data_IF_378652358559
#
_entry.id   IF_378652358559
#
_cell.length_a   1.000
_cell.length_b   1.000
_cell.length_c   1.000
_cell.angle_alpha   90.00
_cell.angle_beta   90.00
_cell.angle_gamma   90.00
#
_symmetry.space_group_name_H-M   'P 1'
#
loop_
_entity.id
_entity.type
_entity.pdbx_description
1 polymer ?
#
# COMPACT_ATOMS: atom_id res chain seq x y z
N UNK A 1 53.23 2.50 15.35
CA UNK A 1 52.41 2.32 16.68
C UNK A 1 51.54 3.24 17.44
N UNK A 2 50.39 3.12 16.14
CA UNK A 2 49.46 3.89 16.14
C UNK A 2 47.95 3.25 15.69
N UNK A 3 47.14 2.90 16.79
CA UNK A 3 45.86 1.96 16.74
C UNK A 3 45.61 2.28 18.24
N UNK A 4 44.24 2.10 18.66
CA UNK A 4 43.55 2.36 19.62
C UNK A 4 42.95 3.49 20.27
N UNK A 5 42.41 4.64 19.38
CA UNK A 5 41.31 5.76 19.55
C UNK A 5 40.58 5.75 19.01
N UNK A 6 39.91 5.48 17.36
CA UNK A 6 39.01 5.51 16.17
C UNK A 6 38.25 4.48 17.08
N UNK A 7 38.22 3.20 17.81
CA UNK A 7 37.04 2.39 18.20
C UNK A 7 36.32 2.52 19.00
N UNK A 8 36.61 3.82 19.67
CA UNK A 8 35.40 3.87 21.01
C UNK A 8 34.47 5.23 20.92
N UNK A 9 34.48 5.72 19.79
CA UNK A 9 33.89 6.97 19.89
C UNK A 9 33.06 6.60 18.27
N UNK A 10 32.71 5.53 17.57
CA UNK A 10 32.17 4.60 17.06
C UNK A 10 30.91 3.60 17.54
N UNK A 11 31.25 3.03 18.94
CA UNK A 11 30.58 2.60 19.93
C UNK A 11 29.42 3.28 20.85
N UNK A 12 30.04 4.63 20.74
CA UNK A 12 29.31 5.56 21.59
C UNK A 12 27.58 6.03 20.77
N UNK A 13 28.43 6.56 19.29
CA UNK A 13 26.83 6.66 18.54
C UNK A 13 25.57 5.64 18.36
N UNK A 14 26.44 4.53 18.58
CA UNK A 14 25.06 3.60 17.91
C UNK A 14 24.78 3.00 19.50
N UNK A 15 24.72 3.61 20.72
CA UNK A 15 23.92 3.42 21.76
C UNK A 15 23.08 4.15 22.40
N UNK A 16 22.91 5.68 21.68
CA UNK A 16 22.56 6.93 21.72
C UNK A 16 20.98 6.49 20.75
N UNK A 17 21.36 5.82 19.50
CA UNK A 17 19.95 5.55 18.74
C UNK A 17 19.03 4.09 19.32
N UNK A 18 19.62 3.34 20.39
CA UNK A 18 19.11 2.50 21.10
C UNK A 18 18.23 3.63 22.25
N UNK A 19 18.14 4.53 22.58
CA UNK A 19 17.08 5.19 23.61
C UNK A 19 15.74 4.38 22.63
N UNK A 20 15.25 3.37 23.49
CA UNK A 20 13.96 2.96 23.33
C UNK A 20 13.12 4.25 23.80
N UNK A 21 12.19 4.38 22.23
CA UNK A 21 10.74 5.34 22.39
C UNK A 21 10.15 4.64 22.73
N UNK A 22 10.06 4.56 23.72
CA UNK A 22 8.47 4.04 24.76
C UNK A 22 7.45 4.83 24.41
N UNK A 23 7.43 4.61 22.78
CA UNK A 23 5.75 5.61 22.14
C UNK A 23 5.05 4.44 22.82
N UNK A 24 4.83 5.16 23.96
CA UNK A 24 3.58 4.91 24.88
C UNK A 24 2.18 3.95 24.33
N UNK A 25 1.96 3.63 23.08
CA UNK A 25 1.49 3.83 21.66
C UNK A 25 1.11 2.66 20.90
N UNK A 26 0.29 1.41 21.25
CA UNK A 26 0.25 0.18 20.60
C UNK A 26 0.29 0.13 19.16
N UNK A 27 1.32 -0.12 18.25
CA UNK A 27 0.93 -0.13 17.20
C UNK A 27 0.11 -0.98 16.83
N UNK A 28 -1.11 -0.71 15.99
CA UNK A 28 -2.30 -2.28 15.81
C UNK A 28 -1.63 -2.76 14.34
N UNK A 29 -0.85 -3.53 14.47
CA UNK A 29 -0.23 -4.52 13.19
C UNK A 29 -1.67 -5.22 13.11
N UNK A 30 -2.02 -4.99 11.45
CA UNK A 30 -2.98 -5.64 11.03
C UNK A 30 -3.00 -7.10 10.68
N UNK A 31 -3.62 -8.22 10.87
CA UNK A 31 -3.28 -9.39 10.15
C UNK A 31 -3.32 -9.30 8.88
N UNK A 32 -2.65 -10.59 8.44
CA UNK A 32 -2.74 -11.15 6.83
C UNK A 32 -3.69 -11.17 6.09
N UNK A 33 -3.74 -9.93 5.65
CA UNK A 33 -5.10 -10.09 4.31
C UNK A 33 -4.47 -10.56 2.76
N UNK A 34 -5.23 -11.05 2.01
CA UNK A 34 -5.14 -11.62 1.13
C UNK A 34 -4.90 -10.25 -0.28
N UNK A 35 -3.61 -9.62 -0.62
CA UNK A 35 -3.73 -8.60 -1.75
C UNK A 35 -3.96 -8.85 -2.76
N UNK A 36 -5.27 -8.26 -3.69
CA UNK A 36 -5.35 -8.33 -4.82
C UNK A 36 -3.77 -7.93 -6.01
N UNK A 37 -3.67 -8.60 -7.02
CA UNK A 37 -2.30 -8.61 -7.97
C UNK A 37 -3.21 -8.30 -9.26
N UNK A 38 -2.67 -6.57 -9.45
CA UNK A 38 -3.34 -6.27 -10.67
C UNK A 38 -2.45 -5.93 -11.90
N UNK A 39 -2.81 -6.41 -12.88
CA UNK A 39 -1.91 -6.47 -14.19
C UNK A 39 -1.83 -4.56 -14.83
N UNK A 40 -0.66 -4.43 -14.66
CA UNK A 40 -0.34 -2.75 -15.26
C UNK A 40 0.02 -3.36 -16.47
N UNK A 41 -0.94 -2.42 -17.33
CA UNK A 41 -0.84 -2.36 -18.70
C UNK A 41 0.19 -2.53 -19.36
N UNK A 42 1.51 -2.60 -20.10
CA UNK A 42 2.90 -2.51 -20.85
C UNK A 42 2.39 -2.21 -22.52
N UNK A 43 2.96 -0.84 -22.48
CA UNK A 43 4.01 -0.52 -24.05
C UNK A 43 5.03 -1.82 -24.23
N UNK A 44 5.02 -2.80 -24.68
CA UNK A 44 5.96 -3.37 -25.59
C UNK A 44 6.79 -4.02 -24.95
N UNK A 45 7.85 -3.32 -23.84
CA UNK A 45 8.96 -3.28 -23.07
C UNK A 45 8.79 -4.14 -21.72
N UNK A 46 9.75 -5.26 -21.79
CA UNK A 46 9.66 -5.85 -20.54
C UNK A 46 11.55 -5.37 -19.86
N UNK A 47 11.33 -4.43 -18.67
CA UNK A 47 12.59 -4.48 -18.12
C UNK A 47 12.73 -5.29 -17.26
N UNK A 48 14.08 -6.30 -16.63
CA UNK A 48 14.26 -7.29 -16.07
C UNK A 48 15.19 -6.97 -14.77
N UNK A 49 15.70 -6.05 -15.19
CA UNK A 49 16.73 -5.47 -13.66
C UNK A 49 16.11 -4.62 -13.06
N UNK A 50 16.53 -4.98 -11.49
CA UNK A 50 16.59 -3.82 -10.44
C UNK A 50 17.75 -3.00 -9.75
N UNK A 51 18.60 -2.03 -10.81
CA UNK A 51 19.85 -1.60 -11.05
C UNK A 51 19.77 -0.06 -10.59
N UNK A 52 20.25 0.09 -9.65
CA UNK A 52 20.19 1.48 -8.70
C UNK A 52 20.88 2.38 -10.01
N UNK A 53 21.71 2.46 -10.86
CA UNK A 53 22.72 2.66 -11.60
C UNK A 53 21.91 2.82 -13.03
N UNK A 54 20.74 2.19 -12.81
CA UNK A 54 19.82 2.18 -14.29
C UNK A 54 19.21 3.28 -14.37
N UNK A 55 19.27 4.23 -15.42
CA UNK A 55 18.42 5.43 -15.60
C UNK A 55 16.89 4.66 -15.48
N UNK A 56 16.52 3.65 -15.66
CA UNK A 56 15.16 3.27 -16.04
C UNK A 56 14.53 2.85 -14.58
N UNK A 57 15.51 2.90 -13.66
CA UNK A 57 15.14 2.61 -12.07
C UNK A 57 15.09 3.98 -11.19
N UNK A 58 16.18 4.45 -11.98
CA UNK A 58 16.47 5.82 -11.10
C UNK A 58 15.28 6.92 -11.65
N UNK A 59 13.97 7.04 -11.45
CA UNK A 59 13.50 8.00 -11.60
C UNK A 59 12.84 8.38 -10.26
N UNK A 60 11.60 9.40 -10.22
CA UNK A 60 10.92 10.31 -9.18
C UNK A 60 10.06 9.49 -8.88
N UNK A 61 9.66 8.75 -7.41
CA UNK A 61 8.22 8.51 -7.28
C UNK A 61 7.62 8.99 -7.26
N UNK A 62 5.92 8.91 -7.74
CA UNK A 62 4.98 9.69 -7.82
C UNK A 62 3.63 9.30 -6.89
N UNK A 63 3.22 9.73 -6.19
CA UNK A 63 2.22 9.35 -5.07
C UNK A 63 0.83 10.29 -5.07
N UNK A 64 -0.34 9.59 -5.95
CA UNK A 64 -1.24 10.12 -5.69
C UNK A 64 -2.64 9.58 -4.42
N UNK A 65 -2.63 11.14 -4.23
CA UNK A 65 -3.24 10.84 -2.82
C UNK A 65 -4.59 11.02 -3.04
N UNK A 66 -5.66 9.74 -2.64
CA UNK A 66 -7.08 10.06 -3.23
C UNK A 66 -8.06 10.31 -1.55
N UNK A 67 -8.37 11.28 -1.22
CA UNK A 67 -9.23 12.11 -0.19
C UNK A 67 -10.72 11.04 -0.59
N UNK A 68 -11.14 10.08 0.21
CA UNK A 68 -12.52 9.59 0.70
C UNK A 68 -13.56 10.35 1.06
N UNK A 69 -14.60 10.28 1.07
CA UNK A 69 -15.52 11.34 1.28
C UNK A 69 -15.84 11.36 3.43
N UNK A 70 -15.82 10.00 3.59
CA UNK A 70 -15.21 9.67 4.75
C UNK A 70 -14.55 10.80 5.75
N UNK A 71 -13.21 10.93 4.90
CA UNK A 71 -12.56 12.23 5.66
C UNK A 71 -12.79 13.22 6.30
N UNK A 72 -13.96 14.20 4.87
CA UNK A 72 -14.80 15.26 5.00
C UNK A 72 -15.74 15.26 6.18
N UNK A 73 -15.89 13.86 6.38
CA UNK A 73 -17.47 13.80 7.06
C UNK A 73 -17.01 13.26 8.59
N UNK A 74 -15.60 12.83 9.12
CA UNK A 74 -15.31 12.16 10.45
C UNK A 74 -14.92 12.90 10.45
N UNK A 75 -13.70 14.09 9.99
CA UNK A 75 -12.97 15.70 10.55
C UNK A 75 -13.61 16.21 11.01
N UNK A 76 -13.27 17.01 11.59
CA UNK A 76 -13.68 19.11 11.92
C UNK A 76 -12.36 19.74 11.01
N UNK A 77 -13.20 20.90 10.30
CA UNK A 77 -12.36 21.50 9.36
C UNK A 77 -11.10 21.64 9.91
N UNK A 78 -11.01 22.49 10.98
CA UNK A 78 -9.14 22.70 11.63
C UNK A 78 -8.37 21.19 11.58
N UNK A 79 -9.22 20.02 11.64
CA UNK A 79 -8.16 18.47 11.60
C UNK A 79 -8.13 18.01 10.47
N UNK A 80 -9.15 18.53 9.15
CA UNK A 80 -9.13 17.96 8.27
C UNK A 80 -7.56 19.05 7.15
N UNK A 81 -8.10 20.49 7.70
CA UNK A 81 -6.79 20.75 7.18
C UNK A 81 -5.39 20.67 7.43
N UNK A 82 -5.08 20.26 9.09
CA UNK A 82 -3.94 19.90 9.42
C UNK A 82 -3.77 18.59 8.77
N UNK A 83 -4.42 17.56 8.98
CA UNK A 83 -3.73 16.26 8.01
C UNK A 83 -4.10 16.34 6.61
N UNK A 84 -4.41 17.16 6.00
CA UNK A 84 -4.22 17.18 4.50
C UNK A 84 -2.50 18.11 4.42
N UNK A 85 -2.55 19.05 5.09
CA UNK A 85 -0.58 19.73 4.88
C UNK A 85 0.53 18.37 5.55
N UNK A 86 0.04 17.41 6.32
CA UNK A 86 0.63 16.65 6.59
C UNK A 86 0.65 15.06 5.62
N UNK A 87 -0.50 14.83 5.17
CA UNK A 87 -0.21 13.95 3.90
C UNK A 87 0.72 14.33 2.76
N UNK A 88 0.53 15.87 2.95
CA UNK A 88 1.05 16.31 1.91
C UNK A 88 2.30 16.31 1.58
N UNK A 89 3.12 16.92 2.81
CA UNK A 89 4.57 16.33 3.95
C UNK A 89 5.08 14.99 3.64
N UNK A 90 3.87 13.89 3.53
CA UNK A 90 4.67 12.64 4.00
C UNK A 90 4.60 12.09 2.68
N UNK A 91 3.84 12.53 1.44
CA UNK A 91 4.03 12.17 0.13
C UNK A 91 5.10 12.86 -0.42
N UNK A 92 5.24 14.33 0.17
CA UNK A 92 6.49 14.71 -0.24
C UNK A 92 7.92 14.25 -0.20
N UNK A 93 8.02 13.55 1.26
CA UNK A 93 9.25 12.94 1.71
C UNK A 93 9.25 11.94 1.09
N UNK A 94 8.39 11.31 0.94
CA UNK A 94 8.58 9.90 -0.24
C UNK A 94 8.62 9.88 -1.58
N UNK A 95 8.49 11.04 -2.40
CA UNK A 95 8.58 11.20 -3.41
C UNK A 95 10.07 12.23 -4.00
N UNK A 96 11.12 12.48 -2.56
CA UNK A 96 12.32 12.83 -2.22
C UNK A 96 13.31 11.73 -2.12
N UNK A 97 12.50 10.66 -1.72
CA UNK A 97 13.22 10.03 -0.99
C UNK A 97 13.34 8.60 -1.76
N UNK A 98 12.62 8.32 -2.43
CA UNK A 98 12.62 7.02 -2.98
C UNK A 98 12.52 7.25 -4.42
N UNK A 99 13.56 6.46 -5.33
CA UNK A 99 13.36 6.11 -6.57
C UNK A 99 12.76 4.56 -7.03
N UNK A 100 11.86 5.00 -8.13
CA UNK A 100 11.24 4.01 -8.84
C UNK A 100 11.41 3.83 -10.29
N UNK A 101 11.09 2.36 -10.51
CA UNK A 101 10.53 2.42 -12.27
C UNK A 101 9.07 2.95 -12.32
N UNK A 102 8.59 4.24 -12.85
CA UNK A 102 7.62 4.58 -13.18
C UNK A 102 6.38 3.09 -13.63
N UNK A 103 5.36 3.46 -12.87
CA UNK A 103 4.48 2.62 -13.88
C UNK A 103 4.20 3.51 -15.09
N UNK A 104 3.75 2.73 -16.19
CA UNK A 104 4.20 2.83 -17.66
C UNK A 104 2.63 3.20 -18.05
N UNK A 105 1.39 3.12 -17.42
CA UNK A 105 0.13 3.38 -17.69
C UNK A 105 -1.00 3.68 -16.37
N UNK A 106 -1.98 4.36 -16.84
CA UNK A 106 -2.65 4.66 -15.85
C UNK A 106 -3.07 3.90 -14.95
N UNK A 107 -2.94 3.91 -13.33
CA UNK A 107 -3.00 2.30 -12.21
C UNK A 107 -5.38 2.82 -12.73
N UNK A 108 -5.29 1.15 -12.83
CA UNK A 108 -6.39 1.12 -12.28
C UNK A 108 -6.67 -0.16 -11.50
N UNK A 109 -7.19 -0.63 -10.78
CA UNK A 109 -7.24 -1.15 -9.75
C UNK A 109 -8.38 -2.47 -10.42
N UNK A 110 -8.09 -3.92 -9.57
CA UNK A 110 -9.30 -4.67 -9.27
C UNK A 110 -10.19 -4.32 -8.58
N UNK A 111 -11.82 -4.96 -9.35
CA UNK A 111 -13.15 -4.86 -8.05
C UNK A 111 -12.87 -5.82 -7.25
N UNK A 112 -13.42 -5.64 -6.30
CA UNK A 112 -13.68 -6.34 -4.99
C UNK A 112 -14.54 -7.07 -5.33
N UNK A 113 -14.33 -8.89 -4.84
CA UNK A 113 -15.07 -9.92 -5.22
C UNK A 113 -15.92 -10.27 -3.98
N UNK A 114 -17.27 -10.68 -4.58
CA UNK A 114 -18.11 -10.98 -3.38
C UNK A 114 -17.82 -12.17 -2.69
N UNK A 115 -17.95 -12.27 -1.50
CA UNK A 115 -17.05 -13.48 -0.34
C UNK A 115 -15.36 -13.44 -0.69
N UNK A 116 -14.78 -12.54 -1.32
CA UNK A 116 -13.31 -12.54 -1.51
C UNK A 116 -12.99 -13.52 -2.62
N UNK A 117 -13.79 -14.35 -2.97
CA UNK A 117 -13.23 -15.53 -4.26
C UNK A 117 -12.88 -15.00 -5.17
N UNK A 118 -11.80 -15.27 -5.70
CA UNK A 118 -11.59 -15.28 -6.91
C UNK A 118 -10.21 -16.19 -8.01
N UNK A 119 -10.24 -16.04 -9.21
CA UNK A 119 -9.69 -16.96 -9.64
C UNK A 119 -8.40 -15.93 -10.24
N UNK A 120 -6.69 -16.85 -9.62
CA UNK A 120 -5.70 -16.17 -9.93
C UNK A 120 -5.36 -16.86 -11.59
N UNK A 121 -5.46 -16.08 -12.65
CA UNK A 121 -5.07 -16.80 -14.26
C UNK A 121 -4.43 -15.15 -14.45
N UNK A 122 -3.47 -15.83 -15.47
CA UNK A 122 -3.04 -14.70 -16.94
C UNK A 122 -4.38 -14.04 -17.29
N UNK A 123 -4.10 -12.58 -17.06
CA UNK A 123 -5.11 -11.72 -18.21
C UNK A 123 -5.02 -10.40 -17.44
N UNK A 124 -5.47 -9.11 -18.32
CA UNK A 124 -5.71 -8.12 -17.73
C UNK A 124 -6.13 -7.50 -16.49
N UNK A 125 -7.36 -8.19 -16.32
CA UNK A 125 -8.60 -8.13 -15.38
C UNK A 125 -8.21 -9.73 -14.69
N UNK A 126 -8.57 -9.77 -13.06
CA UNK A 126 -8.88 -10.52 -12.34
C UNK A 126 -10.63 -11.28 -11.99
N UNK A 127 -10.50 -12.87 -12.27
CA UNK A 127 -12.14 -13.02 -12.42
C UNK A 127 -12.45 -13.11 -11.03
N UNK A 128 -13.70 -12.55 -10.88
CA UNK A 128 -14.48 -13.38 -9.44
C UNK A 128 -15.50 -14.69 -9.77
N UNK A 129 -15.04 -15.16 -8.44
CA UNK A 129 -15.55 -16.61 -8.41
C UNK A 129 -16.97 -16.47 -8.86
N UNK A 130 -17.69 -15.37 -8.29
CA UNK A 130 -19.07 -15.03 -7.99
C UNK A 130 -19.53 -14.05 -8.75
N UNK A 131 -19.28 -12.39 -8.74
CA UNK A 131 -19.62 -11.46 -8.97
C UNK A 131 -18.44 -10.35 -8.51
N UNK A 132 -18.62 -9.32 -9.12
CA UNK A 132 -17.88 -8.49 -8.68
C UNK A 132 -18.72 -7.14 -7.42
N UNK A 133 -18.35 -6.84 -6.64
CA UNK A 133 -18.89 -6.26 -5.92
C UNK A 133 -19.21 -4.72 -6.28
N UNK A 134 -20.13 -3.97 -5.91
CA UNK A 134 -20.91 -2.65 -6.84
C UNK A 134 -20.00 -1.74 -6.26
N UNK A 135 -19.40 -2.00 -4.36
CA UNK A 135 -18.79 -0.91 -4.20
C UNK A 135 -17.42 -1.96 -4.01
N UNK A 136 -16.31 -1.48 -4.35
CA UNK A 136 -14.98 -1.66 -4.02
C UNK A 136 -13.95 -0.74 -3.09
N UNK A 137 -13.21 -1.40 -2.27
CA UNK A 137 -12.23 -0.99 -1.02
C UNK A 137 -11.45 -0.90 -1.08
N UNK A 138 -10.45 -0.08 -0.60
CA UNK A 138 -9.01 -0.34 0.01
C UNK A 138 -8.63 -0.01 1.13
N UNK A 139 -8.64 -1.04 1.67
CA UNK A 139 -9.15 -0.47 3.37
C UNK A 139 -10.57 0.00 3.82
N UNK A 140 -10.16 1.52 4.81
CA UNK A 140 -11.44 2.09 5.08
C UNK A 140 -12.10 2.58 3.81
N UNK A 141 -11.03 3.40 3.01
CA UNK A 141 -11.41 3.88 2.18
C UNK A 141 -12.63 3.38 0.45
N UNK A 142 -13.56 4.14 0.24
CA UNK A 142 -14.41 3.28 -1.19
C UNK A 142 -13.07 4.01 -2.62
N UNK A 143 -12.84 2.73 -3.25
CA UNK A 143 -12.13 3.44 -4.45
C UNK A 143 -13.22 4.01 -5.62
N UNK A 144 -13.00 5.20 -6.07
CA UNK A 144 -13.95 5.56 -7.24
C UNK A 144 -13.96 4.58 -8.38
N UNK A 145 -15.28 4.31 -9.13
CA UNK A 145 -15.43 3.96 -10.17
C UNK A 145 -14.59 4.21 -11.53
N UNK A 146 -14.07 5.50 -11.40
CA UNK A 146 -13.29 5.71 -12.49
C UNK A 146 -11.80 5.40 -12.17
N UNK A 147 -11.08 4.63 -10.74
CA UNK A 147 -9.88 3.86 -10.65
C UNK A 147 -10.04 2.44 -10.91
N UNK A 148 -10.97 2.03 -11.27
CA UNK A 148 -11.34 0.49 -11.37
C UNK A 148 -11.58 0.04 -12.49
N UNK A 149 -10.86 -1.05 -12.78
CA UNK A 149 -10.84 -2.07 -13.86
C UNK A 149 -12.51 -2.13 -14.45
N UNK A 150 -12.86 -2.79 -15.40
CA UNK A 150 -14.13 -3.42 -15.57
C UNK A 150 -14.47 -4.68 -14.59
N UNK A 151 -15.50 -5.22 -14.47
CA UNK A 151 -15.96 -6.25 -13.85
C UNK A 151 -15.35 -8.15 -14.93
N UNK A 152 -14.88 -9.07 -14.33
CA UNK A 152 -15.10 -9.97 -14.93
C UNK A 152 -15.81 -11.35 -13.91
N UNK A 153 -16.90 -11.96 -13.88
CA UNK A 153 -17.33 -12.79 -13.48
C UNK A 153 -17.60 -14.04 -13.57
N UNK A 154 -17.60 -14.93 -12.46
CA UNK A 154 -18.00 -16.36 -13.26
C UNK A 154 -19.42 -17.46 -12.49
N UNK A 155 -20.00 -16.34 -11.98
CA UNK A 155 -21.32 -16.84 -11.62
C UNK A 155 -21.13 -18.31 -10.97
N UNK A 156 -20.12 -18.74 -9.81
CA UNK A 156 -19.69 -19.45 -9.03
C UNK A 156 -19.81 -20.98 -9.79
N UNK A 157 -19.26 -20.85 -11.36
CA UNK A 157 -18.78 -21.98 -12.26
C UNK A 157 -17.12 -21.86 -11.96
N UNK A 158 -16.72 -23.05 -11.90
CA UNK A 158 -15.20 -23.16 -12.00
C UNK A 158 -14.52 -23.18 -13.37
N UNK A 159 -15.54 -23.02 -14.30
CA UNK A 159 -15.51 -23.34 -16.04
C UNK A 159 -14.69 -21.94 -16.20
N UNK A 160 -13.79 -21.92 -16.84
CA UNK A 160 -13.20 -20.34 -17.28
C UNK A 160 -14.17 -19.63 -18.38
N UNK A 161 -14.79 -20.77 -18.83
CA UNK A 161 -15.44 -20.15 -20.10
C UNK A 161 -17.14 -19.55 -19.75
N UNK A 162 -17.60 -19.67 -18.45
CA UNK A 162 -18.76 -19.33 -17.90
C UNK A 162 -18.62 -17.82 -17.67
N UNK A 163 -16.96 -17.28 -17.32
CA UNK A 163 -16.90 -16.09 -17.01
C UNK A 163 -17.31 -14.84 -18.03
N UNK A 164 -18.16 -14.15 -17.46
CA UNK A 164 -18.62 -12.97 -18.60
C UNK A 164 -18.42 -11.54 -17.80
N UNK A 165 -17.91 -10.44 -18.66
CA UNK A 165 -17.11 -9.19 -18.71
C UNK A 165 -18.42 -8.40 -18.70
N UNK A 166 -18.44 -7.04 -17.77
CA UNK A 166 -19.45 -6.17 -17.36
C UNK A 166 -18.98 -5.25 -17.04
N UNK A 167 -19.27 -3.97 -17.89
CA UNK A 167 -19.06 -2.60 -17.61
C UNK A 167 -17.98 -1.93 -18.25
N UNK A 168 -16.92 -1.11 -17.90
CA UNK A 168 -15.80 -0.47 -19.18
C UNK A 168 -15.17 -0.41 -17.74
N UNK A 169 -13.81 -0.46 -18.15
CA UNK A 169 -12.33 0.23 -17.51
C UNK A 169 -12.52 1.63 -16.86
N UNK A 170 -12.55 2.16 -15.51
CA UNK A 170 -12.62 3.67 -15.80
C UNK A 170 -11.38 4.52 -16.74
N UNK A 171 -10.88 6.08 -16.48
CA UNK A 171 -9.97 6.21 -16.93
C UNK A 171 -8.22 5.92 -15.91
N UNK A 172 -8.93 5.40 -14.69
CA UNK A 172 -7.29 5.13 -14.03
C UNK A 172 -6.30 6.24 -13.54
N UNK A 173 -5.78 6.40 -12.98
CA UNK A 173 -4.53 7.12 -12.21
C UNK A 173 -3.87 7.20 -12.67
N UNK A 174 -3.27 8.48 -13.73
CA UNK A 174 -2.48 8.88 -14.45
C UNK A 174 -1.65 9.47 -13.69
N UNK A 175 -0.08 9.48 -14.39
CA UNK A 175 1.17 9.84 -13.78
C UNK A 175 1.29 9.48 -12.17
N UNK A 176 0.96 8.39 -11.89
CA UNK A 176 1.30 7.93 -10.72
C UNK A 176 1.89 6.63 -10.47
N UNK A 177 2.60 5.78 -9.22
CA UNK A 177 3.52 4.74 -9.60
C UNK A 177 2.81 4.37 -8.07
N UNK A 178 2.05 5.10 -7.21
CA UNK A 178 1.13 4.40 -6.19
C UNK A 178 0.09 5.44 -5.64
N UNK A 179 -1.21 4.67 -5.73
CA UNK A 179 -1.98 5.46 -5.05
C UNK A 179 -2.66 5.49 -3.76
N UNK A 180 -2.79 6.20 -3.03
CA UNK A 180 -2.62 6.60 -1.25
C UNK A 180 -4.34 7.19 -1.31
N UNK A 181 -5.42 6.15 -0.94
CA UNK A 181 -6.25 6.53 -0.25
C UNK A 181 -6.50 7.20 1.31
N UNK A 182 -7.04 7.93 1.60
CA UNK A 182 -7.05 8.83 2.58
C UNK A 182 -8.43 8.53 3.21
N UNK A 183 -9.12 8.13 4.26
CA UNK A 183 -10.06 8.46 5.23
C UNK A 183 -9.90 8.56 6.32
N UNK A 184 -10.95 8.71 7.08
CA UNK A 184 -11.20 8.97 8.64
C UNK A 184 -12.43 8.22 8.83
N UNK A 185 -12.62 7.08 8.93
CA UNK A 185 -13.60 5.92 9.62
C UNK A 185 -13.37 5.77 11.41
N UNK A 186 -14.62 5.80 11.95
CA UNK A 186 -14.45 5.01 13.02
C UNK A 186 -14.75 3.62 13.07
N UNK A 187 -13.35 2.68 13.00
CA UNK A 187 -13.45 1.47 13.30
C UNK A 187 -12.95 0.82 14.42
N UNK A 188 -12.78 -0.24 14.69
CA UNK A 188 -12.48 -1.09 16.08
C UNK A 188 -11.07 -1.31 15.99
N UNK A 189 -10.56 -0.72 15.05
CA UNK A 189 -8.33 -0.45 14.81
C UNK A 189 -8.56 1.25 15.55
N UNK A 190 -9.66 1.89 15.80
CA UNK A 190 -9.54 2.91 16.26
C UNK A 190 -9.93 2.79 17.84
N UNK A 191 -10.83 1.98 18.08
CA UNK A 191 -11.28 1.75 19.34
C UNK A 191 -10.23 0.70 20.07
N UNK A 192 -9.60 0.36 19.37
CA UNK A 192 -9.02 -1.13 20.35
C UNK A 192 -7.69 -0.44 20.99
N UNK A 193 -7.36 0.15 22.17
CA UNK A 193 -6.22 0.77 23.01
C UNK A 193 -6.56 2.10 22.97
N UNK A 194 -7.66 2.55 22.45
CA UNK A 194 -7.98 4.00 22.95
C UNK A 194 -7.14 5.05 22.65
N UNK A 195 -5.95 5.00 21.87
CA UNK A 195 -4.85 5.50 21.47
C UNK A 195 -4.26 5.86 19.88
N UNK A 196 -4.96 4.83 19.37
CA UNK A 196 -4.67 4.21 18.01
C UNK A 196 -4.98 5.89 16.97
N UNK A 197 -4.11 6.75 16.70
CA UNK A 197 -4.21 8.03 15.77
C UNK A 197 -4.25 7.71 14.49
N UNK A 198 -3.75 7.26 13.89
CA UNK A 198 -3.76 6.43 12.37
C UNK A 198 -3.48 4.68 12.05
N UNK A 199 -3.86 4.03 11.25
CA UNK A 199 -3.43 2.80 10.41
C UNK A 199 -3.71 2.83 9.40
N UNK A 200 -2.67 1.99 8.39
CA UNK A 200 -2.38 1.88 7.16
C UNK A 200 -2.24 0.21 6.73
N UNK A 201 -2.28 -0.08 5.02
CA UNK A 201 -2.22 -0.83 4.19
C UNK A 201 -2.05 -1.16 3.31
N UNK A 202 -1.40 -2.01 2.62
CA UNK A 202 -1.21 -2.15 1.24
C UNK A 202 -2.91 -2.81 0.85
N UNK A 203 -3.36 -2.29 -0.52
CA UNK A 203 -4.19 -3.14 -1.04
C UNK A 203 -4.85 -3.79 -2.03
N UNK A 204 -3.40 -3.40 -2.84
CA UNK A 204 -3.26 -4.26 -4.35
C UNK A 204 -1.77 -3.54 -4.62
N UNK A 205 -1.36 -4.77 -5.38
CA UNK A 205 -0.04 -5.15 -5.70
C UNK A 205 -0.28 -5.02 -7.12
N UNK A 206 1.23 -4.78 -8.20
CA UNK A 206 1.23 -5.08 -9.42
C UNK A 206 1.85 -6.59 -9.58
N UNK A 207 1.50 -7.22 -10.68
CA UNK A 207 1.43 -8.41 -10.78
C UNK A 207 2.93 -9.36 -11.33
N UNK A 208 3.45 -8.08 -11.85
CA UNK A 208 4.79 -8.07 -11.98
C UNK A 208 5.94 -8.56 -11.35
N UNK A 209 5.89 -7.73 -10.90
CA UNK A 209 7.35 -7.23 -9.80
C UNK A 209 6.59 -7.18 -8.32
N UNK A 210 5.73 -7.57 -8.13
CA UNK A 210 5.40 -7.64 -6.06
C UNK A 210 5.35 -6.79 -5.75
N UNK A 211 5.21 -5.56 -6.45
CA UNK A 211 5.28 -4.08 -5.46
C UNK A 211 3.96 -3.26 -5.55
N UNK A 212 3.41 -2.86 -4.00
CA UNK A 212 1.88 -2.40 -3.83
C UNK A 212 2.46 -1.33 -4.88
N UNK A 213 0.91 -0.96 -5.33
CA UNK A 213 0.63 0.16 -6.46
C UNK A 213 -0.93 0.75 -5.50
N UNK A 214 -1.29 0.61 -4.62
CA UNK A 214 -2.44 0.67 -3.78
C UNK A 214 -2.24 0.80 -2.58
N UNK A 215 -2.67 1.70 -1.89
CA UNK A 215 -2.83 1.09 -0.35
C UNK A 215 -3.77 1.94 0.45
N UNK A 216 -3.95 2.46 2.19
CA UNK A 216 -4.86 3.31 2.56
C UNK A 216 -4.09 3.23 3.62
N UNK A 217 -4.49 4.78 4.32
CA UNK A 217 -4.33 5.33 5.53
C UNK A 217 -6.08 5.84 5.71
N UNK A 218 -5.82 5.51 7.19
CA UNK A 218 -7.43 6.00 7.83
C UNK A 218 -6.94 6.56 9.24
N UNK A 219 -7.36 8.35 9.36
CA UNK A 219 -6.67 8.75 10.52
C UNK A 219 -8.36 8.49 11.60
N UNK A 220 -7.67 8.33 12.74
CA UNK A 220 -8.62 7.91 14.05
C UNK A 220 -9.00 9.22 14.39
N UNK A 221 -10.38 10.19 14.77
CA UNK A 221 -10.68 11.18 14.70
C UNK A 221 -10.82 11.19 16.26
N UNK A 222 -10.70 9.78 17.13
CA UNK A 222 -10.92 10.11 18.72
C UNK A 222 -9.57 10.09 19.15
N UNK A 223 -8.38 9.16 18.44
CA UNK A 223 -6.88 9.58 18.55
C UNK A 223 -6.33 10.96 18.37
N UNK A 224 -6.86 11.71 17.23
CA UNK A 224 -6.35 13.08 16.91
C UNK A 224 -7.10 14.11 18.36
N UNK A 225 -6.33 14.82 19.12
CA UNK A 225 -6.67 15.79 19.49
C UNK A 225 -6.29 17.15 19.37
N UNK A 226 -6.54 18.06 19.78
CA UNK A 226 -5.74 19.55 19.85
C UNK A 226 -4.57 19.83 20.11
N UNK A 227 -3.98 18.60 21.44
CA UNK A 227 -2.41 18.33 21.90
C UNK A 227 -1.81 17.60 21.26
N UNK A 228 -2.23 17.22 20.18
CA UNK A 228 -1.61 16.18 19.42
C UNK A 228 -0.61 17.10 18.49
N UNK A 229 0.84 17.06 18.47
CA UNK A 229 1.90 18.05 17.74
C UNK A 229 1.54 17.65 16.01
N UNK A 230 1.62 18.06 15.19
CA UNK A 230 1.98 18.64 13.19
C UNK A 230 3.39 17.18 13.54
N UNK A 231 4.03 17.36 14.14
CA UNK A 231 5.46 16.54 14.12
C UNK A 231 4.82 15.08 14.66
N UNK A 232 4.39 14.67 15.76
CA UNK A 232 3.82 13.69 16.14
C UNK A 232 2.50 12.91 15.28
N UNK A 233 2.30 13.75 14.49
CA UNK A 233 1.03 13.09 13.32
C UNK A 233 1.71 12.81 12.16
N UNK A 234 2.40 13.64 11.71
CA UNK A 234 3.36 13.30 10.69
C UNK A 234 4.23 11.99 10.86
N UNK A 235 4.60 12.16 11.84
CA UNK A 235 5.52 10.77 12.12
C UNK A 235 4.97 9.23 12.10
N UNK A 236 3.87 9.20 12.84
CA UNK A 236 2.79 8.32 12.76
C UNK A 236 2.62 8.15 11.40
N UNK A 237 2.28 8.98 10.67
CA UNK A 237 1.36 9.37 9.36
C UNK A 237 2.26 8.99 8.48
N UNK A 238 3.65 8.99 8.68
CA UNK A 238 5.03 8.31 7.63
C UNK A 238 5.24 7.00 7.85
N UNK A 239 4.86 6.47 9.65
CA UNK A 239 5.31 4.99 9.85
C UNK A 239 4.05 3.89 8.87
N UNK A 240 2.76 4.48 9.05
CA UNK A 240 2.09 3.96 8.78
C UNK A 240 1.87 3.87 7.10
N UNK A 241 2.65 5.06 6.32
CA UNK A 241 2.11 5.23 5.05
C UNK A 241 3.65 3.86 4.88
N UNK A 242 4.64 3.94 5.08
CA UNK A 242 6.08 2.88 5.20
C UNK A 242 5.26 1.57 5.29
N UNK A 243 4.42 1.28 6.24
CA UNK A 243 3.46 -0.11 6.20
C UNK A 243 2.88 -0.36 4.85
N UNK A 244 2.07 0.41 3.93
CA UNK A 244 1.41 0.37 2.97
C UNK A 244 2.34 0.62 2.11
N UNK A 245 3.59 0.59 1.68
CA UNK A 245 4.30 0.79 0.84
C UNK A 245 5.40 -0.61 0.63
N UNK A 246 5.23 -1.47 1.72
CA UNK A 246 5.65 -2.85 1.91
C UNK A 246 6.63 -3.19 3.03
N UNK A 247 6.65 -1.89 3.61
CA UNK A 247 7.52 -2.39 4.91
C UNK A 247 6.58 -3.18 6.01
N UNK A 248 5.62 -4.61 5.61
CA UNK A 248 4.91 -4.77 6.24
C UNK A 248 5.36 -6.48 6.38
N UNK A 249 5.35 -7.42 7.70
CA UNK A 249 5.77 -8.64 7.79
C UNK A 249 5.17 -9.35 6.72
N UNK A 250 3.78 -9.26 6.17
CA UNK A 250 3.31 -9.74 5.61
C UNK A 250 3.43 -9.39 4.14
N UNK A 251 4.10 -8.54 3.58
CA UNK A 251 4.41 -8.44 2.43
C UNK A 251 6.13 -8.57 2.27
N UNK A 252 6.73 -8.77 3.37
CA UNK A 252 8.29 -9.40 3.30
C UNK A 252 8.75 -10.79 2.80
N UNK A 253 7.56 -11.72 2.30
CA UNK A 253 7.61 -12.69 1.70
C UNK A 253 7.63 -12.07 0.08
N UNK A 254 6.69 -11.00 -0.34
CA UNK A 254 6.80 -10.24 -2.01
C UNK A 254 8.31 -9.69 -2.48
N UNK A 255 8.99 -9.96 -1.67
CA UNK A 255 10.28 -8.77 -1.87
C UNK A 255 11.20 -9.79 -3.10
N UNK A 256 11.62 -8.95 -3.73
CA UNK A 256 12.76 -9.53 -4.90
C UNK A 256 13.75 -8.99 -4.38
N UNK A 257 14.74 -9.98 -5.36
CA UNK A 257 16.30 -9.33 -5.54
C UNK A 257 17.07 -8.30 -6.51
N UNK A 258 17.73 -7.85 -6.92
CA UNK A 258 18.45 -7.19 -7.37
C UNK A 258 17.89 -7.22 -9.26
N UNK A 259 18.04 -8.66 -9.36
CA UNK A 259 17.96 -8.94 -10.64
C UNK A 259 16.32 -9.41 -11.07
N UNK A 260 15.92 -8.97 -9.91
CA UNK A 260 13.42 -9.20 -9.95
C UNK A 260 13.90 -10.20 -9.65
N UNK A 261 14.50 -11.36 -8.97
CA UNK A 261 13.64 -12.65 -8.75
C UNK A 261 12.78 -12.36 -7.61
N UNK A 262 12.57 -13.41 -7.59
CA UNK A 262 11.69 -13.49 -5.99
C UNK A 262 12.55 -13.81 -5.18
N UNK A 263 12.67 -13.04 -3.86
CA UNK A 263 13.63 -13.89 -2.43
C UNK A 263 12.64 -14.99 -1.91
N UNK A 264 11.72 -14.88 -1.81
CA UNK A 264 10.70 -16.38 -1.22
C UNK A 264 9.97 -17.23 -2.69
N UNK A 265 10.11 -18.58 -2.51
CA UNK A 265 9.48 -19.26 -3.84
C UNK A 265 8.13 -18.98 -3.78
N UNK A 266 7.42 -19.02 -5.24
CA UNK A 266 6.33 -18.69 -5.24
C UNK A 266 5.72 -20.34 -6.19
N UNK A 267 4.67 -20.50 -5.55
CA UNK A 267 3.79 -21.51 -5.97
C UNK A 267 3.30 -21.62 -7.42
N UNK A 268 2.40 -21.97 -8.13
CA UNK A 268 1.81 -22.46 -9.16
C UNK A 268 1.11 -21.35 -9.63
N UNK A 269 0.19 -20.42 -8.52
CA UNK A 269 -0.49 -19.56 -9.15
C UNK A 269 0.50 -17.77 -9.04
N UNK A 270 1.90 -18.01 -8.56
CA UNK A 270 2.33 -16.87 -8.45
C UNK A 270 2.85 -16.41 -6.91
N UNK A 271 1.97 -17.39 -5.66
CA UNK A 271 2.14 -16.52 -4.81
C UNK A 271 3.38 -17.29 -3.61
N UNK A 272 3.63 -16.57 -3.04
CA UNK A 272 4.77 -17.19 -1.60
C UNK A 272 3.73 -17.95 -1.24
N UNK A 273 4.66 -18.71 -0.17
CA UNK A 273 3.66 -20.16 0.55
C UNK A 273 3.19 -19.17 2.04
N UNK A 274 1.81 -19.59 2.04
CA UNK A 274 0.78 -19.13 2.87
C UNK A 274 2.03 -19.07 4.70
N UNK A 275 2.26 -17.39 5.06
CA UNK A 275 2.92 -17.33 6.06
C UNK A 275 1.57 -18.47 6.97
N UNK A 276 1.53 -19.47 6.84
CA UNK A 276 0.82 -20.39 8.25
C UNK A 276 2.38 -20.43 8.77
N UNK A 277 2.24 -19.76 9.85
CA UNK A 277 3.27 -19.91 11.21
C UNK A 277 2.80 -19.58 11.53
N UNK A 278 1.75 -19.79 12.78
CA UNK A 278 1.09 -19.59 13.87
C UNK A 278 -0.15 -20.49 14.32
#
# INVERSE_FOLDING_TARGET
MISNRCSQLLCFCLLLSAIESNCEYQCSHHGEEKIARVHLRKPGHSAVKRSLTDDVFNQTFRVYAHYDSSFSSGLSSGVQSRIGDIVKNVTDFLQETLSVRQTPSPILLDRDCSGGQFFARPGDVRPCFQQCETTTTCGTATVPQEHLLRCIECGGSFNPSACTESGTDGAGVSNADYVLYISAVSTGSCTNGGSTIAFAGACQMEDEYDRPIAGYINFCSGGITSASSDLFIFTVAKHEVLHALGFSSGLFPWFRDENGNPRTPRNSNGFPPSASGG
#
